data_IF_755991400264
#
_entry.id   IF_755991400264
#
_cell.length_a   1.000
_cell.length_b   1.000
_cell.length_c   1.000
_cell.angle_alpha   90.00
_cell.angle_beta   90.00
_cell.angle_gamma   90.00
#
_symmetry.space_group_name_H-M   'P 1'
#
loop_
_entity.id
_entity.type
_entity.pdbx_description
1 polymer ?
#
# COMPACT_ATOMS: atom_id res chain seq x y z
N UNK A 1 -0.18 -4.93 0.02
CA UNK A 1 -0.43 -3.39 0.93
C UNK A 1 -1.67 -2.94 0.28
N UNK A 2 -2.72 -3.42 -0.42
CA UNK A 2 -3.69 -2.48 -0.43
C UNK A 2 -4.96 -2.98 0.47
N UNK A 3 -4.86 -3.65 1.14
CA UNK A 3 -5.51 -4.31 2.51
C UNK A 3 -5.85 -2.89 3.21
N UNK A 4 -5.13 -2.08 4.04
CA UNK A 4 -5.18 -1.10 4.83
C UNK A 4 -6.10 0.23 3.91
N UNK A 5 -5.93 0.63 3.11
CA UNK A 5 -6.46 1.21 2.09
C UNK A 5 -8.00 0.95 1.14
N UNK A 6 -7.78 0.06 0.97
CA UNK A 6 -8.86 -0.69 0.63
C UNK A 6 -9.78 -0.83 2.22
N UNK A 7 -9.69 -0.80 2.66
CA UNK A 7 -10.36 -1.49 4.40
C UNK A 7 -10.86 0.60 4.93
N UNK A 8 -9.96 1.07 4.37
CA UNK A 8 -10.08 2.51 4.23
C UNK A 8 -11.25 3.68 3.74
N UNK A 9 -11.07 2.78 2.50
CA UNK A 9 -12.63 3.09 1.56
C UNK A 9 -13.71 2.56 1.72
N UNK A 10 -13.64 1.32 2.45
CA UNK A 10 -15.08 0.79 2.57
C UNK A 10 -15.65 1.28 3.92
N UNK A 11 -14.99 2.28 5.31
CA UNK A 11 -15.52 2.79 6.20
C UNK A 11 -16.29 4.09 5.44
N UNK A 12 -15.44 5.28 4.99
CA UNK A 12 -15.54 6.66 3.96
C UNK A 12 -14.55 6.94 3.16
N UNK A 13 -14.64 7.86 2.36
CA UNK A 13 -13.92 7.84 0.98
C UNK A 13 -12.96 9.12 1.71
N UNK A 14 -13.30 9.62 2.84
CA UNK A 14 -12.05 10.92 3.93
C UNK A 14 -11.46 9.73 4.72
N UNK A 15 -11.88 8.88 5.19
CA UNK A 15 -10.70 7.18 5.79
C UNK A 15 -10.07 6.83 4.93
N UNK A 16 -10.77 6.39 4.05
CA UNK A 16 -9.81 5.67 2.95
C UNK A 16 -8.44 7.55 2.28
N UNK A 17 -8.79 8.24 2.14
CA UNK A 17 -7.76 9.26 1.82
C UNK A 17 -6.52 9.34 2.96
N UNK A 18 -7.22 9.83 4.69
CA UNK A 18 -6.26 9.44 5.36
C UNK A 18 -5.39 8.59 5.54
N UNK A 19 -5.93 6.93 5.29
CA UNK A 19 -5.64 5.63 5.61
C UNK A 19 -4.40 5.65 4.50
N UNK A 20 -4.86 6.19 3.05
CA UNK A 20 -3.62 6.30 2.03
C UNK A 20 -2.54 7.69 2.14
N UNK A 21 -2.61 8.15 2.83
CA UNK A 21 -1.89 9.55 3.45
C UNK A 21 -0.99 8.51 4.63
N UNK A 22 -1.11 8.22 5.54
CA UNK A 22 -0.37 7.46 6.53
C UNK A 22 0.09 6.37 6.08
N UNK A 23 0.08 5.18 5.06
CA UNK A 23 0.85 4.53 4.74
C UNK A 23 1.60 5.24 3.67
N UNK A 24 1.45 6.11 2.74
CA UNK A 24 2.23 7.17 2.21
C UNK A 24 3.71 7.24 2.88
N UNK A 25 3.17 7.81 4.30
CA UNK A 25 4.18 8.39 5.21
C UNK A 25 4.93 7.58 5.74
N UNK A 26 4.86 6.23 5.92
CA UNK A 26 5.47 5.11 5.98
C UNK A 26 6.92 5.22 4.89
N UNK A 27 6.41 5.09 3.72
CA UNK A 27 7.07 4.77 3.01
C UNK A 27 8.11 6.34 3.01
N UNK A 28 7.57 7.35 2.93
CA UNK A 28 8.46 8.63 3.22
C UNK A 28 9.45 8.37 4.18
N UNK A 29 8.94 7.89 5.25
CA UNK A 29 10.10 7.86 6.68
C UNK A 29 10.92 6.91 6.16
N UNK A 30 11.23 5.74 5.38
CA UNK A 30 11.79 4.79 4.94
C UNK A 30 12.84 5.22 4.14
N UNK A 31 12.79 6.59 3.01
CA UNK A 31 12.89 7.40 2.01
C UNK A 31 13.96 8.53 2.73
N UNK A 32 13.88 8.97 4.03
CA UNK A 32 14.24 9.75 4.96
C UNK A 32 15.18 8.67 5.72
N UNK A 33 15.17 8.10 6.55
CA UNK A 33 16.05 7.04 6.85
C UNK A 33 17.07 6.73 5.64
N UNK A 34 16.87 6.32 4.33
CA UNK A 34 18.08 5.43 3.95
C UNK A 34 18.78 7.08 3.24
N UNK A 35 17.81 8.43 3.40
CA UNK A 35 19.08 9.29 2.62
C UNK A 35 20.02 9.76 4.26
N UNK A 36 19.85 9.63 5.48
CA UNK A 36 20.56 9.91 6.43
C UNK A 36 21.34 8.52 6.50
N UNK A 37 21.15 7.24 5.90
CA UNK A 37 21.86 6.09 6.17
C UNK A 37 23.61 6.40 5.92
N UNK A 38 24.29 6.19 6.46
CA UNK A 38 25.44 6.58 7.02
C UNK A 38 26.18 5.68 5.69
N UNK A 39 27.06 6.48 4.63
CA UNK A 39 27.23 5.93 3.45
C UNK A 39 28.75 4.92 3.67
N UNK A 40 29.56 5.25 5.01
CA UNK A 40 30.95 4.82 5.28
C UNK A 40 30.78 3.53 5.64
N UNK A 41 31.09 2.59 4.86
CA UNK A 41 31.48 1.27 5.12
C UNK A 41 31.77 0.49 3.89
N UNK A 42 32.76 0.28 3.04
CA UNK A 42 33.33 -0.47 2.07
C UNK A 42 32.24 -0.37 1.31
N UNK A 43 31.41 0.84 0.51
CA UNK A 43 30.43 0.57 -0.57
C UNK A 43 30.73 0.43 -1.89
N UNK A 44 31.72 -0.54 -1.93
CA UNK A 44 31.51 -1.37 -3.63
C UNK A 44 30.63 -2.21 -3.49
N UNK A 45 29.13 -2.24 -4.20
CA UNK A 45 28.34 -3.07 -4.44
C UNK A 45 27.29 -2.62 -3.51
N UNK A 46 26.67 -1.60 -3.48
CA UNK A 46 25.00 -1.74 -3.79
C UNK A 46 24.77 -0.26 -3.87
N UNK A 47 24.64 0.23 -4.94
CA UNK A 47 23.52 1.48 -4.89
C UNK A 47 22.11 0.99 -4.70
N UNK A 48 21.40 1.51 -3.21
CA UNK A 48 20.15 0.69 -3.30
C UNK A 48 19.27 1.23 -4.47
N UNK A 49 18.46 0.67 -4.81
CA UNK A 49 17.22 0.62 -5.67
C UNK A 49 16.51 2.01 -5.08
N UNK A 50 16.67 3.19 -6.13
CA UNK A 50 15.73 4.42 -6.19
C UNK A 50 14.23 4.40 -6.26
N UNK A 51 13.91 4.59 -5.29
CA UNK A 51 12.26 4.46 -4.77
C UNK A 51 11.59 5.31 -5.84
N UNK A 52 11.15 4.45 -6.95
CA UNK A 52 10.98 5.07 -8.53
C UNK A 52 9.44 5.33 -7.83
N UNK A 53 8.54 3.92 -7.24
CA UNK A 53 7.67 4.61 -6.83
C UNK A 53 7.28 5.56 -6.16
N UNK A 54 7.75 5.86 -5.29
CA UNK A 54 7.89 6.95 -3.90
C UNK A 54 8.03 8.36 -4.79
N UNK A 55 8.98 8.54 -5.67
CA UNK A 55 9.03 9.83 -6.37
C UNK A 55 7.65 10.27 -7.33
N UNK A 56 7.56 8.91 -8.37
CA UNK A 56 6.21 8.99 -9.21
C UNK A 56 4.95 9.31 -8.59
N UNK A 57 4.87 8.51 -7.28
CA UNK A 57 3.87 8.74 -6.38
C UNK A 57 3.84 10.84 -6.12
N UNK A 58 4.56 10.71 -4.91
CA UNK A 58 4.81 12.14 -4.85
C UNK A 58 4.62 13.49 -5.73
N UNK A 59 4.85 13.12 -7.16
CA UNK A 59 4.56 14.37 -8.59
C UNK A 59 3.09 13.62 -8.48
N UNK A 60 2.52 13.03 -8.83
CA UNK A 60 1.44 12.79 -9.11
C UNK A 60 0.42 13.26 -7.58
N UNK A 61 0.82 12.87 -6.49
CA UNK A 61 0.01 13.84 -5.29
C UNK A 61 0.20 15.51 -5.35
N UNK A 62 1.62 15.71 -6.04
CA UNK A 62 1.27 17.36 -6.36
C UNK A 62 0.71 17.95 -7.84
N UNK A 63 0.44 17.03 -8.76
CA UNK A 63 0.40 17.52 -9.65
C UNK A 63 -1.83 17.85 -9.31
N UNK A 64 -2.16 16.46 -8.27
CA UNK A 64 -3.99 16.48 -7.85
C UNK A 64 -4.18 17.30 -6.59
N UNK A 65 -3.15 18.10 -6.15
CA UNK A 65 -3.24 19.23 -5.06
C UNK A 65 -3.14 20.29 -5.49
N UNK A 66 -2.08 20.62 -6.91
CA UNK A 66 -2.11 21.80 -7.41
C UNK A 66 -3.66 22.59 -8.06
N UNK A 67 -4.51 23.70 -7.45
CA UNK A 67 -5.60 23.71 -7.73
C UNK A 67 -5.85 23.85 -9.18
N UNK A 68 -6.27 23.51 -10.10
CA UNK A 68 -7.28 23.59 -11.51
C UNK A 68 -6.32 23.14 -12.31
N UNK A 69 -5.04 22.10 -12.18
CA UNK A 69 -4.35 21.55 -13.42
C UNK A 69 -4.99 20.48 -13.59
N UNK A 70 -6.09 19.21 -12.86
CA UNK A 70 -6.25 17.88 -13.63
C UNK A 70 -8.00 18.51 -13.37
N UNK A 71 -8.91 18.47 -14.74
CA UNK A 71 -10.10 18.91 -15.05
C UNK A 71 -11.09 17.23 -14.64
N UNK A 72 -12.24 17.55 -13.74
CA UNK A 72 -13.03 16.90 -13.25
C UNK A 72 -13.54 15.34 -14.18
N UNK A 73 -13.63 15.34 -15.49
CA UNK A 73 -13.95 14.58 -16.16
C UNK A 73 -12.62 13.47 -16.47
N UNK A 74 -11.24 14.27 -16.14
CA UNK A 74 -9.90 13.78 -16.45
C UNK A 74 -9.80 12.96 -15.24
N UNK A 75 -10.14 13.42 -14.45
CA UNK A 75 -9.99 12.75 -12.78
C UNK A 75 -10.84 11.82 -12.92
N UNK A 76 -12.38 11.68 -13.09
CA UNK A 76 -12.77 10.32 -13.07
C UNK A 76 -13.15 9.12 -14.06
N UNK A 77 -11.99 9.66 -15.38
CA UNK A 77 -11.62 8.47 -16.07
C UNK A 77 -10.38 7.86 -15.68
N UNK A 78 -9.44 8.48 -15.03
CA UNK A 78 -8.09 7.82 -14.22
C UNK A 78 -8.63 7.09 -13.10
N UNK A 79 -9.58 7.74 -12.33
CA UNK A 79 -10.13 7.03 -11.07
C UNK A 79 -11.01 5.76 -11.83
N UNK A 80 -11.80 5.40 -12.68
CA UNK A 80 -12.18 4.14 -13.60
C UNK A 80 -10.93 3.37 -13.94
N UNK A 81 -9.83 3.97 -14.68
CA UNK A 81 -9.03 3.11 -14.95
C UNK A 81 -8.16 2.67 -14.15
N UNK A 82 -8.07 3.19 -13.01
CA UNK A 82 -7.47 3.05 -11.61
C UNK A 82 -8.15 1.32 -11.08
N UNK A 83 -9.40 1.89 -11.06
CA UNK A 83 -10.12 0.38 -10.45
C UNK A 83 -10.51 -0.85 -11.39
N UNK A 84 -10.26 -0.39 -12.96
CA UNK A 84 -10.21 -1.59 -13.43
C UNK A 84 -8.75 -2.40 -13.90
N UNK A 85 -7.78 -1.35 -13.54
CA UNK A 85 -6.00 -1.67 -13.76
C UNK A 85 -5.92 -2.52 -12.50
N UNK A 86 -6.71 -2.22 -11.37
CA UNK A 86 -6.21 -3.01 -9.90
C UNK A 86 -7.10 -4.73 -9.85
N UNK A 87 -8.33 -3.99 -10.74
CA UNK A 87 -8.95 -5.58 -10.80
C UNK A 87 -8.24 -6.22 -11.07
N UNK A 88 -7.65 -6.36 -12.50
CA UNK A 88 -6.88 -7.30 -13.39
C UNK A 88 -5.58 -7.39 -12.65
N UNK A 89 -5.00 -6.54 -11.75
CA UNK A 89 -3.78 -6.76 -11.00
C UNK A 89 -4.14 -7.93 -9.94
N UNK A 90 -5.51 -7.99 -9.43
CA UNK A 90 -5.45 -8.27 -8.29
C UNK A 90 -5.73 -10.02 -8.61
N UNK A 91 -6.44 -10.25 -10.00
CA UNK A 91 -6.36 -11.67 -10.80
C UNK A 91 -5.40 -12.07 -11.09
N UNK A 92 -4.49 -10.99 -11.93
CA UNK A 92 -3.17 -11.91 -12.45
C UNK A 92 -2.66 -12.32 -10.95
N UNK A 93 -2.19 -11.84 -10.16
CA UNK A 93 -1.47 -12.01 -8.88
C UNK A 93 -2.14 -13.03 -7.81
N UNK A 94 -3.04 -13.38 -8.39
CA UNK A 94 -4.39 -14.67 -7.81
C UNK A 94 -3.73 -15.65 -8.70
N UNK A 95 -3.53 -15.71 -10.33
CA UNK A 95 -3.25 -16.93 -11.15
C UNK A 95 -1.77 -17.23 -11.24
N UNK A 96 -1.06 -15.89 -10.56
CA UNK A 96 0.56 -15.98 -10.48
C UNK A 96 0.86 -16.88 -9.16
N UNK A 97 -0.32 -17.00 -8.30
CA UNK A 97 0.22 -17.79 -6.99
C UNK A 97 0.24 -19.21 -6.93
N UNK A 98 0.96 -20.04 -6.60
CA UNK A 98 1.39 -21.37 -6.48
C UNK A 98 0.57 -21.42 -4.86
N UNK A 99 -0.16 -22.40 -4.54
CA UNK A 99 -0.72 -22.70 -3.32
C UNK A 99 0.49 -23.89 -3.17
N UNK A 100 1.34 -24.64 -3.52
CA UNK A 100 2.23 -25.29 -3.17
C UNK A 100 3.44 -24.94 -2.83
N UNK A 101 3.44 -23.83 -3.21
CA UNK A 101 4.88 -23.08 -2.82
C UNK A 101 4.85 -22.16 -1.40
N UNK A 102 3.55 -21.98 -1.31
CA UNK A 102 2.80 -21.46 0.09
C UNK A 102 3.65 -22.41 0.82
N UNK A 103 2.59 -23.78 0.85
CA UNK A 103 2.78 -25.18 1.61
C UNK A 103 4.27 -25.14 2.38
N UNK A 104 5.30 -25.22 1.15
CA UNK A 104 6.61 -25.49 1.20
C UNK A 104 7.25 -24.57 2.20
N UNK A 105 6.37 -23.30 2.64
CA UNK A 105 7.53 -22.05 3.28
C UNK A 105 7.05 -23.03 5.04
N UNK A 106 6.44 -23.52 5.36
CA UNK A 106 6.06 -24.28 6.84
C UNK A 106 5.34 -23.81 7.56
N UNK A 107 5.10 -24.91 8.59
CA UNK A 107 3.90 -24.32 9.36
C UNK A 107 3.92 -22.84 9.90
N UNK A 108 5.05 -22.59 10.49
CA UNK A 108 5.54 -21.20 12.08
C UNK A 108 4.95 -19.69 11.36
N UNK A 109 5.68 -19.92 9.45
CA UNK A 109 5.09 -18.79 8.65
C UNK A 109 3.53 -18.45 8.47
N UNK A 110 3.23 -19.75 7.96
CA UNK A 110 1.67 -19.59 8.11
C UNK A 110 1.06 -19.71 9.23
N UNK A 111 1.66 -19.48 10.55
CA UNK A 111 0.58 -19.42 11.95
C UNK A 111 0.83 -17.83 11.91
N UNK A 112 2.32 -17.22 11.27
CA UNK A 112 2.28 -15.53 11.74
C UNK A 112 1.33 -15.12 10.94
N UNK A 113 1.53 -15.26 9.63
CA UNK A 113 0.19 -15.05 8.77
C UNK A 113 -1.12 -14.98 8.97
N UNK A 114 -1.64 -16.42 9.66
CA UNK A 114 -3.28 -16.21 9.59
C UNK A 114 -3.02 -15.93 10.75
N UNK A 115 -2.06 -15.26 11.98
CA UNK A 115 -2.47 -14.82 13.22
C UNK A 115 -2.57 -13.78 13.20
N UNK A 116 -1.38 -12.79 12.16
CA UNK A 116 -1.64 -11.61 12.13
C UNK A 116 -3.03 -11.35 11.36
N UNK A 117 -3.51 -12.07 10.35
CA UNK A 117 -4.63 -11.21 9.41
C UNK A 117 -6.25 -11.66 10.40
N UNK A 118 -5.90 -12.57 11.30
CA UNK A 118 -7.28 -13.00 12.23
C UNK A 118 -6.84 -11.35 13.36
N UNK A 119 -5.55 -11.04 13.87
CA UNK A 119 -5.74 -9.83 14.89
C UNK A 119 -6.30 -8.42 13.99
N UNK A 120 -5.82 -8.16 12.84
CA UNK A 120 -6.13 -7.64 11.87
C UNK A 120 -7.76 -7.36 11.46
N UNK A 121 -8.08 -8.21 11.93
CA UNK A 121 -9.92 -8.41 11.58
C UNK A 121 -10.61 -8.95 12.74
N UNK A 122 -10.33 -9.03 13.86
CA UNK A 122 -11.11 -9.44 15.00
C UNK A 122 -10.86 -7.72 15.79
N UNK A 123 -9.47 -7.26 15.82
CA UNK A 123 -9.55 -5.59 16.47
C UNK A 123 -10.68 -5.15 15.83
N UNK A 124 -11.05 -4.38 14.66
CA UNK A 124 -11.85 -3.57 13.74
C UNK A 124 -13.56 -4.67 14.09
N UNK A 125 -13.58 -5.45 14.19
CA UNK A 125 -15.16 -6.52 14.32
C UNK A 125 -15.61 -6.01 15.87
N UNK A 126 -14.69 -5.99 16.88
CA UNK A 126 -15.36 -5.92 18.42
C UNK A 126 -15.45 -4.58 18.55
N UNK A 127 -14.28 -3.65 18.10
CA UNK A 127 -14.90 -2.55 18.25
C UNK A 127 -16.05 -2.11 17.80
N UNK A 128 -15.81 -2.06 16.48
CA UNK A 128 -17.57 -1.81 15.95
C UNK A 128 -18.84 -2.68 16.94
N UNK A 129 -18.77 -3.71 17.12
CA UNK A 129 -19.86 -4.16 17.83
C UNK A 129 -19.53 -3.85 19.49
N UNK A 130 -18.58 -2.81 20.09
CA UNK A 130 -18.55 -2.61 21.45
C UNK A 130 -19.15 -1.01 21.11
N UNK A 131 -19.29 -0.43 19.91
CA UNK A 131 -19.55 1.19 19.94
C UNK A 131 -21.14 0.34 19.42
N UNK A 132 -21.74 -0.46 19.34
CA UNK A 132 -23.43 -0.82 18.82
C UNK A 132 -23.82 -0.31 20.42
#
# INVERSE_FOLDING_TARGET
MAQVVGAGYAVSDATGDIATIVKLFRVFVLGVGWWFSPQGGDAHKAKGPVPVFAIMFRVFVLVNSSSGVVPPPVRAALVEGSRWGLLIAIAALGLNTSLGAILRVGPRHLLVVVGATAVAFVIPLVWLLAVR
#
